data_IF_537745207237
#
_entry.id   IF_537745207237
#
_cell.length_a   1.000
_cell.length_b   1.000
_cell.length_c   1.000
_cell.angle_alpha   90.00
_cell.angle_beta   90.00
_cell.angle_gamma   90.00
#
_symmetry.space_group_name_H-M   'P 1'
#
loop_
_entity.id
_entity.type
_entity.pdbx_description
1 polymer ?
2 water ?
#
# COMPACT_ATOMS: atom_id res chain seq x y z
N UNK A 25 -23.85 -7.42 -0.45
CA UNK A 25 -23.47 -6.83 -1.78
C UNK A 25 -22.44 -5.68 -1.61
N UNK A 26 -21.83 -5.33 -2.75
CA UNK A 26 -20.72 -4.37 -2.85
C UNK A 26 -20.99 -3.04 -2.16
N UNK A 27 -22.23 -2.58 -2.29
CA UNK A 27 -22.64 -1.25 -1.86
C UNK A 27 -23.20 -1.15 -0.46
N UNK A 28 -23.27 -2.25 0.28
CA UNK A 28 -23.83 -2.13 1.64
C UNK A 28 -22.71 -2.11 2.68
N UNK A 29 -22.98 -1.48 3.83
CA UNK A 29 -21.94 -1.23 4.81
C UNK A 29 -21.42 -2.51 5.48
N UNK A 30 -20.30 -2.38 6.14
CA UNK A 30 -19.69 -3.53 6.73
C UNK A 30 -18.70 -2.99 7.74
N UNK A 31 -18.06 -3.87 8.48
CA UNK A 31 -17.09 -3.41 9.45
C UNK A 31 -15.74 -4.04 9.15
N UNK A 32 -14.71 -3.30 9.52
CA UNK A 32 -13.35 -3.77 9.40
C UNK A 32 -12.75 -3.60 10.78
N UNK A 33 -12.33 -4.70 11.40
CA UNK A 33 -11.82 -4.67 12.76
C UNK A 33 -12.71 -3.79 13.60
N UNK A 34 -12.13 -2.77 14.21
CA UNK A 34 -12.87 -1.76 14.97
C UNK A 34 -13.94 -1.03 14.13
N UNK A 35 -13.49 -0.34 13.08
CA UNK A 35 -14.35 0.62 12.36
C UNK A 35 -15.51 0.03 11.53
N UNK A 36 -16.33 0.96 11.04
CA UNK A 36 -17.52 0.67 10.26
C UNK A 36 -17.31 1.31 8.88
N UNK A 37 -17.59 0.55 7.81
CA UNK A 37 -17.39 1.01 6.43
C UNK A 37 -18.72 1.24 5.75
N UNK A 38 -18.85 2.31 4.99
CA UNK A 38 -20.11 2.63 4.30
C UNK A 38 -20.43 1.60 3.20
N UNK A 39 -19.40 0.96 2.63
CA UNK A 39 -19.60 -0.05 1.58
C UNK A 39 -18.32 -0.90 1.48
N UNK A 40 -18.30 -1.81 0.52
CA UNK A 40 -17.26 -2.81 0.44
C UNK A 40 -16.23 -2.47 -0.63
N UNK A 41 -16.31 -1.23 -1.12
CA UNK A 41 -15.37 -0.78 -2.16
C UNK A 41 -14.16 -0.06 -1.54
N UNK A 42 -12.97 -0.58 -1.84
CA UNK A 42 -11.73 0.00 -1.34
C UNK A 42 -10.96 0.71 -2.45
N UNK A 43 -10.47 1.90 -2.13
CA UNK A 43 -9.54 2.60 -3.00
C UNK A 43 -8.14 2.12 -2.68
N UNK A 44 -7.54 1.46 -3.65
CA UNK A 44 -6.22 0.90 -3.46
C UNK A 44 -5.14 2.00 -3.39
N UNK A 45 -3.97 1.65 -2.81
CA UNK A 45 -2.83 2.58 -2.73
C UNK A 45 -2.29 2.88 -4.12
N UNK A 46 -2.24 4.18 -4.42
CA UNK A 46 -1.78 4.66 -5.71
C UNK A 46 -0.78 5.82 -5.52
N UNK A 47 0.44 5.56 -5.92
CA UNK A 47 1.46 6.57 -5.93
C UNK A 47 1.18 7.66 -6.96
N UNK A 48 1.27 8.93 -6.50
CA UNK A 48 1.03 10.14 -7.34
C UNK A 48 2.21 11.15 -7.42
N UNK A 49 3.20 11.03 -6.54
CA UNK A 49 4.42 11.88 -6.60
C UNK A 49 4.12 13.39 -6.64
N UNK A 50 3.31 13.84 -5.68
CA UNK A 50 2.89 15.25 -5.58
C UNK A 50 3.00 15.75 -4.12
N UNK A 51 3.96 15.20 -3.37
CA UNK A 51 4.21 15.68 -2.02
C UNK A 51 5.05 16.94 -2.15
N UNK A 52 4.97 17.83 -1.17
CA UNK A 52 5.76 19.06 -1.22
C UNK A 52 7.09 18.97 -0.47
N UNK A 53 7.76 20.11 -0.36
CA UNK A 53 8.93 20.28 0.53
C UNK A 53 8.86 19.39 1.78
N UNK A 54 9.96 18.72 2.11
CA UNK A 54 9.98 17.84 3.28
C UNK A 54 9.01 16.65 3.22
N UNK A 55 8.64 16.24 2.01
CA UNK A 55 7.81 15.03 1.81
C UNK A 55 6.46 15.15 2.55
N UNK A 56 6.06 16.41 2.72
CA UNK A 56 4.79 16.77 3.34
C UNK A 56 3.74 16.72 2.23
N UNK A 57 2.51 16.23 2.57
CA UNK A 57 1.46 16.16 1.55
C UNK A 57 1.26 17.51 0.88
N UNK A 58 1.19 17.50 -0.45
CA UNK A 58 1.00 18.72 -1.24
C UNK A 58 -0.36 19.35 -0.99
N UNK A 59 -0.49 20.60 -1.37
CA UNK A 59 -1.59 21.43 -0.88
C UNK A 59 -2.94 21.02 -1.43
N UNK A 60 -2.96 20.30 -2.54
CA UNK A 60 -4.20 19.81 -3.15
C UNK A 60 -4.61 18.39 -2.75
N UNK A 61 -3.78 17.72 -1.93
CA UNK A 61 -3.95 16.30 -1.68
C UNK A 61 -5.16 15.99 -0.79
N UNK A 62 -5.40 16.79 0.24
CA UNK A 62 -6.64 16.68 1.03
C UNK A 62 -7.84 16.61 0.09
N UNK A 63 -7.94 17.58 -0.81
CA UNK A 63 -9.02 17.61 -1.81
C UNK A 63 -9.17 16.32 -2.63
N UNK A 64 -8.04 15.82 -3.09
CA UNK A 64 -7.95 14.62 -3.90
C UNK A 64 -8.62 13.47 -3.21
N UNK A 65 -8.27 13.26 -1.94
CA UNK A 65 -8.80 12.14 -1.17
C UNK A 65 -10.26 12.37 -0.81
N UNK A 66 -10.58 13.59 -0.35
CA UNK A 66 -11.99 13.96 -0.05
C UNK A 66 -12.96 13.83 -1.26
N UNK A 67 -12.47 14.20 -2.46
CA UNK A 67 -13.19 13.89 -3.70
C UNK A 67 -13.58 12.41 -3.88
N UNK A 68 -12.82 11.49 -3.27
CA UNK A 68 -13.02 10.02 -3.44
C UNK A 68 -13.48 9.36 -2.14
N UNK A 69 -13.91 10.17 -1.17
CA UNK A 69 -14.22 9.67 0.14
C UNK A 69 -15.55 8.88 0.21
N UNK A 70 -16.29 8.81 -0.90
CA UNK A 70 -17.47 7.93 -0.94
C UNK A 70 -17.04 6.45 -0.98
N UNK A 71 -15.75 6.22 -1.25
CA UNK A 71 -15.19 4.87 -1.05
C UNK A 71 -15.40 4.43 0.41
N UNK A 72 -15.90 3.20 0.57
CA UNK A 72 -15.95 2.57 1.89
C UNK A 72 -14.66 2.73 2.67
N UNK A 73 -13.52 2.47 2.02
CA UNK A 73 -12.21 2.65 2.64
C UNK A 73 -11.22 3.11 1.59
N UNK A 74 -10.42 4.13 1.94
CA UNK A 74 -9.31 4.57 1.10
C UNK A 74 -8.02 4.06 1.70
N UNK A 75 -7.19 3.43 0.88
CA UNK A 75 -5.81 3.16 1.29
C UNK A 75 -4.96 4.25 0.65
N UNK A 76 -4.25 5.01 1.48
CA UNK A 76 -3.39 6.07 0.95
C UNK A 76 -2.33 5.49 0.05
N UNK A 77 -1.79 6.38 -0.76
CA UNK A 77 -0.53 6.18 -1.44
C UNK A 77 0.50 5.66 -0.46
N UNK A 78 1.35 4.78 -0.98
CA UNK A 78 2.51 4.32 -0.22
C UNK A 78 3.31 5.53 0.31
N UNK A 79 3.64 5.47 1.61
CA UNK A 79 4.13 6.59 2.39
C UNK A 79 5.33 6.09 3.24
N UNK A 80 6.54 6.55 2.87
CA UNK A 80 7.80 6.12 3.54
C UNK A 80 7.91 6.46 5.03
N UNK A 81 8.42 5.48 5.75
CA UNK A 81 8.63 5.58 7.20
C UNK A 81 9.97 6.30 7.58
N UNK A 82 10.88 6.41 6.61
CA UNK A 82 12.18 7.06 6.75
C UNK A 82 12.61 7.48 5.35
N UNK A 83 13.63 8.32 5.23
CA UNK A 83 14.14 8.68 3.89
C UNK A 83 14.89 7.52 3.25
N UNK A 84 15.43 6.65 4.11
CA UNK A 84 16.07 5.43 3.68
C UNK A 84 15.07 4.60 2.87
N UNK A 85 13.85 4.53 3.40
CA UNK A 85 12.77 3.84 2.72
C UNK A 85 12.07 4.56 1.58
N UNK A 86 12.57 5.73 1.14
CA UNK A 86 12.01 6.42 -0.04
C UNK A 86 12.64 5.90 -1.33
N UNK A 87 11.82 5.66 -2.33
CA UNK A 87 12.29 5.10 -3.63
C UNK A 87 11.87 5.83 -4.90
N UNK A 88 10.86 6.68 -4.76
CA UNK A 88 10.40 7.54 -5.86
C UNK A 88 10.36 8.99 -5.37
N UNK A 89 10.64 9.94 -6.27
CA UNK A 89 10.62 11.35 -5.88
C UNK A 89 9.23 11.80 -5.40
N UNK A 90 9.22 12.71 -4.42
CA UNK A 90 7.98 13.42 -4.06
C UNK A 90 6.85 12.52 -3.60
N UNK A 91 7.23 11.37 -3.05
CA UNK A 91 6.29 10.59 -2.30
C UNK A 91 6.33 11.13 -0.85
N UNK A 92 5.20 11.11 -0.14
CA UNK A 92 5.17 11.69 1.21
C UNK A 92 5.71 10.81 2.29
N UNK A 93 5.98 11.42 3.44
CA UNK A 93 6.51 10.69 4.59
C UNK A 93 5.56 10.63 5.76
N UNK A 94 5.97 9.90 6.78
CA UNK A 94 5.19 9.84 8.00
C UNK A 94 6.16 9.76 9.18
N UNK A 95 7.30 10.44 9.06
CA UNK A 95 8.32 10.35 10.09
C UNK A 95 8.66 11.67 10.79
N UNK A 96 8.31 12.81 10.18
CA UNK A 96 8.52 14.13 10.81
C UNK A 96 7.17 14.77 11.18
N UNK A 97 7.17 15.63 12.20
CA UNK A 97 5.97 16.37 12.60
C UNK A 97 5.31 17.16 11.46
N UNK A 98 6.12 17.83 10.61
CA UNK A 98 5.63 18.52 9.41
C UNK A 98 4.72 17.62 8.58
N UNK A 99 5.16 16.39 8.32
CA UNK A 99 4.35 15.42 7.56
C UNK A 99 3.08 15.02 8.31
N UNK A 100 3.22 14.67 9.58
CA UNK A 100 2.06 14.35 10.39
C UNK A 100 0.99 15.42 10.25
N UNK A 101 1.41 16.69 10.44
CA UNK A 101 0.49 17.82 10.43
C UNK A 101 -0.13 18.04 9.05
N UNK A 102 0.65 17.84 7.99
CA UNK A 102 0.08 17.76 6.64
C UNK A 102 -1.01 16.67 6.48
N UNK A 103 -0.75 15.50 7.06
CA UNK A 103 -1.70 14.38 6.99
C UNK A 103 -2.98 14.62 7.77
N UNK A 104 -2.91 15.45 8.81
CA UNK A 104 -4.09 15.71 9.65
C UNK A 104 -5.19 16.38 8.84
N UNK A 105 -4.78 17.32 8.00
CA UNK A 105 -5.70 17.99 7.12
C UNK A 105 -6.39 17.01 6.18
N UNK A 106 -5.66 16.00 5.71
CA UNK A 106 -6.17 15.00 4.77
C UNK A 106 -7.13 14.04 5.47
N UNK A 107 -6.74 13.52 6.62
CA UNK A 107 -7.65 12.68 7.43
C UNK A 107 -8.93 13.43 7.82
N UNK A 108 -8.79 14.71 8.15
CA UNK A 108 -9.93 15.60 8.44
C UNK A 108 -10.86 15.74 7.27
N UNK A 109 -10.28 16.04 6.10
CA UNK A 109 -11.07 16.21 4.86
C UNK A 109 -11.87 14.95 4.48
N UNK A 110 -11.21 13.81 4.60
CA UNK A 110 -11.84 12.51 4.34
C UNK A 110 -12.96 12.20 5.35
N UNK A 111 -12.68 12.45 6.62
CA UNK A 111 -13.61 12.19 7.69
C UNK A 111 -14.80 13.11 7.60
N UNK A 112 -14.59 14.38 7.22
CA UNK A 112 -15.72 15.30 7.06
C UNK A 112 -16.64 14.90 5.90
N UNK A 113 -16.18 14.04 4.99
CA UNK A 113 -17.08 13.47 3.99
C UNK A 113 -17.74 12.16 4.44
N UNK A 114 -17.57 11.76 5.69
CA UNK A 114 -18.09 10.47 6.15
C UNK A 114 -17.23 9.25 5.79
N UNK A 115 -15.96 9.46 5.45
CA UNK A 115 -15.10 8.40 4.91
C UNK A 115 -14.15 7.71 5.89
N UNK A 116 -13.44 6.72 5.38
CA UNK A 116 -12.37 6.04 6.15
C UNK A 116 -11.07 6.05 5.36
N UNK A 117 -9.97 6.16 6.08
CA UNK A 117 -8.65 6.22 5.46
C UNK A 117 -7.59 5.62 6.35
N UNK A 118 -6.86 4.70 5.73
CA UNK A 118 -5.77 3.98 6.33
C UNK A 118 -4.49 4.41 5.59
N UNK A 119 -3.40 4.58 6.34
CA UNK A 119 -2.08 4.91 5.73
C UNK A 119 -1.25 3.65 5.42
N UNK A 120 -0.78 3.55 4.18
CA UNK A 120 0.11 2.43 3.80
C UNK A 120 1.57 2.75 4.07
N UNK A 121 2.12 2.07 5.07
CA UNK A 121 3.52 2.21 5.50
C UNK A 121 4.54 1.53 4.58
N UNK A 122 5.52 2.33 4.14
CA UNK A 122 6.44 1.95 3.10
C UNK A 122 7.91 1.93 3.52
N UNK A 123 8.62 0.89 3.05
CA UNK A 123 10.08 0.92 2.91
C UNK A 123 10.40 0.24 1.58
N UNK A 124 10.87 1.02 0.62
CA UNK A 124 11.17 0.48 -0.72
C UNK A 124 12.33 -0.51 -0.86
N UNK A 125 13.18 -0.57 0.15
CA UNK A 125 14.38 -1.40 0.06
C UNK A 125 15.20 -1.02 -1.17
N UNK A 126 15.55 -2.01 -1.99
CA UNK A 126 16.47 -1.77 -3.12
C UNK A 126 15.87 -1.01 -4.29
N UNK A 127 14.54 -0.80 -4.27
CA UNK A 127 13.86 -0.03 -5.32
C UNK A 127 13.92 1.47 -4.95
N UNK A 128 15.14 2.01 -5.09
CA UNK A 128 15.42 3.43 -4.85
C UNK A 128 16.64 3.86 -5.67
N UNK A 129 17.07 5.09 -5.46
CA UNK A 129 18.22 5.64 -6.19
C UNK A 129 19.03 6.44 -5.19
N UNK A 130 20.34 6.43 -5.37
CA UNK A 130 21.26 7.19 -4.49
C UNK A 130 20.83 8.64 -4.29
N UNK A 131 20.35 9.26 -5.35
CA UNK A 131 19.82 10.62 -5.28
C UNK A 131 18.70 10.85 -4.25
N UNK A 132 17.95 9.82 -3.87
CA UNK A 132 16.90 10.01 -2.89
C UNK A 132 17.35 9.66 -1.49
N UNK A 133 18.47 8.93 -1.38
CA UNK A 133 18.91 8.35 -0.10
C UNK A 133 19.70 9.35 0.73
N UNK A 134 19.70 9.17 2.07
CA UNK A 134 20.52 10.05 2.93
C UNK A 134 22.00 10.00 2.56
N UNK A 135 22.56 11.19 2.39
CA UNK A 135 23.96 11.39 2.02
C UNK A 135 24.36 10.74 0.69
N UNK A 136 23.41 10.55 -0.22
CA UNK A 136 23.69 9.85 -1.48
C UNK A 136 24.03 8.38 -1.28
N UNK A 137 23.72 7.85 -0.10
CA UNK A 137 24.06 6.44 0.20
C UNK A 137 23.33 5.38 -0.61
N UNK A 138 23.85 4.17 -0.63
CA UNK A 138 23.24 3.11 -1.40
C UNK A 138 21.90 2.64 -0.76
N UNK A 139 20.88 2.37 -1.59
CA UNK A 139 19.65 1.83 -1.01
C UNK A 139 19.94 0.54 -0.22
N UNK A 140 19.03 0.15 0.64
CA UNK A 140 19.26 -1.05 1.47
C UNK A 140 18.35 -2.21 1.08
N UNK A 141 18.80 -3.43 1.38
CA UNK A 141 18.18 -4.63 0.88
C UNK A 141 18.68 -5.82 1.71
N UNK A 142 17.99 -6.97 1.65
CA UNK A 142 18.50 -8.16 2.36
C UNK A 142 19.85 -8.68 1.80
N UNK A 143 20.01 -8.64 0.47
CA UNK A 143 21.23 -9.06 -0.20
C UNK A 143 21.55 -8.01 -1.24
N UNK A 144 22.84 -7.86 -1.57
CA UNK A 144 23.30 -6.88 -2.56
C UNK A 144 23.06 -7.40 -3.99
N UNK A 145 21.79 -7.37 -4.41
CA UNK A 145 21.40 -7.75 -5.78
C UNK A 145 20.49 -6.63 -6.25
N UNK A 146 20.91 -5.93 -7.30
CA UNK A 146 20.14 -4.85 -7.90
C UNK A 146 18.83 -5.41 -8.46
N UNK A 147 17.77 -4.62 -8.37
CA UNK A 147 16.56 -4.92 -9.09
C UNK A 147 16.69 -4.42 -10.55
N UNK A 148 16.09 -5.17 -11.47
CA UNK A 148 15.99 -4.81 -12.89
C UNK A 148 14.74 -3.94 -13.18
N UNK A 149 14.59 -2.82 -12.46
CA UNK A 149 13.50 -1.88 -12.70
C UNK A 149 13.98 -0.44 -12.62
N UNK A 150 13.19 0.45 -13.20
CA UNK A 150 13.45 1.89 -13.15
C UNK A 150 12.60 2.53 -12.08
N UNK A 151 12.98 3.74 -11.69
CA UNK A 151 12.19 4.52 -10.76
C UNK A 151 12.08 5.93 -11.32
N UNK A 152 11.26 6.75 -10.66
CA UNK A 152 10.91 8.08 -11.12
C UNK A 152 11.67 8.97 -10.18
N UNK A 153 12.74 9.56 -10.71
CA UNK A 153 13.67 10.43 -9.96
C UNK A 153 14.25 11.45 -10.95
N UNK A 154 14.61 12.64 -10.46
CA UNK A 154 15.05 13.75 -11.35
C UNK A 154 14.09 13.94 -12.52
N UNK A 155 12.79 13.85 -12.24
CA UNK A 155 11.77 14.08 -13.25
C UNK A 155 11.83 13.16 -14.46
N UNK A 156 12.38 11.97 -14.28
CA UNK A 156 12.53 11.04 -15.41
C UNK A 156 12.63 9.65 -14.87
N UNK A 157 12.71 8.66 -15.76
CA UNK A 157 12.89 7.25 -15.34
C UNK A 157 14.34 6.74 -15.46
N UNK A 158 14.89 6.25 -14.36
CA UNK A 158 16.27 5.80 -14.31
C UNK A 158 16.32 4.45 -13.62
N UNK A 159 17.32 3.63 -13.97
CA UNK A 159 17.49 2.36 -13.26
C UNK A 159 17.76 2.62 -11.78
N UNK A 160 17.21 1.77 -10.94
CA UNK A 160 17.49 1.82 -9.51
C UNK A 160 18.96 1.49 -9.27
N UNK A 161 19.48 1.95 -8.14
CA UNK A 161 20.88 1.81 -7.82
C UNK A 161 21.15 0.43 -7.23
N UNK A 162 22.44 0.06 -7.27
CA UNK A 162 22.97 -1.10 -6.54
C UNK A 162 22.73 -0.92 -5.03
N UNK A 163 22.11 -1.91 -4.38
CA UNK A 163 21.87 -1.75 -2.96
C UNK A 163 22.96 -2.38 -2.09
N UNK A 164 22.98 -2.00 -0.83
CA UNK A 164 23.84 -2.56 0.21
C UNK A 164 23.05 -3.56 1.06
N UNK A 165 23.60 -4.75 1.29
CA UNK A 165 22.93 -5.75 2.11
C UNK A 165 22.93 -5.33 3.58
N UNK A 166 21.77 -5.32 4.24
CA UNK A 166 21.66 -4.84 5.62
C UNK A 166 22.39 -5.70 6.63
N UNK A 167 23.10 -5.05 7.55
CA UNK A 167 23.71 -5.73 8.68
C UNK A 167 22.55 -6.23 9.55
N UNK A 168 22.68 -7.49 10.02
CA UNK A 168 21.72 -8.07 10.97
C UNK A 168 21.37 -7.07 12.08
N UNK A 169 22.38 -6.33 12.54
CA UNK A 169 22.20 -5.38 13.64
C UNK A 169 21.19 -4.27 13.31
N UNK A 170 21.08 -3.88 12.03
CA UNK A 170 20.21 -2.73 11.65
C UNK A 170 18.68 -3.03 11.66
N UNK A 171 18.35 -4.32 11.59
CA UNK A 171 17.02 -4.78 11.33
C UNK A 171 16.05 -4.31 12.41
N UNK A 172 16.40 -4.50 13.68
CA UNK A 172 15.54 -4.02 14.77
C UNK A 172 15.21 -2.54 14.60
N UNK A 173 16.18 -1.79 14.09
CA UNK A 173 16.00 -0.36 13.85
C UNK A 173 14.97 -0.06 12.80
N UNK A 174 14.91 -0.91 11.77
CA UNK A 174 13.91 -0.77 10.73
C UNK A 174 12.52 -1.17 11.26
N UNK A 175 12.46 -2.21 12.09
CA UNK A 175 11.21 -2.63 12.74
C UNK A 175 10.69 -1.49 13.58
N UNK A 176 11.62 -0.75 14.19
CA UNK A 176 11.23 0.38 15.01
C UNK A 176 10.76 1.59 14.23
N UNK A 177 11.32 1.79 13.03
CA UNK A 177 10.84 2.86 12.15
C UNK A 177 9.41 2.62 11.69
N UNK A 178 9.06 1.36 11.42
CA UNK A 178 7.66 0.99 11.16
C UNK A 178 6.79 1.20 12.41
N UNK A 179 7.30 0.74 13.57
CA UNK A 179 6.56 0.87 14.82
C UNK A 179 6.21 2.33 15.06
N UNK A 180 7.20 3.19 14.95
CA UNK A 180 7.05 4.61 15.19
C UNK A 180 6.15 5.19 14.09
N UNK A 181 6.34 4.75 12.84
CA UNK A 181 5.51 5.28 11.74
C UNK A 181 4.03 4.96 11.92
N UNK A 182 3.71 3.81 12.49
CA UNK A 182 2.31 3.48 12.82
C UNK A 182 1.74 4.44 13.85
N UNK A 183 2.48 4.75 14.92
CA UNK A 183 1.96 5.66 15.96
C UNK A 183 1.83 7.09 15.46
N UNK A 184 2.68 7.48 14.51
CA UNK A 184 2.55 8.76 13.80
C UNK A 184 1.28 8.82 12.91
N UNK A 185 0.87 7.66 12.39
CA UNK A 185 -0.30 7.57 11.55
C UNK A 185 -1.55 7.77 12.40
N UNK A 186 -1.53 7.24 13.62
CA UNK A 186 -2.62 7.48 14.58
C UNK A 186 -2.66 8.92 15.07
N UNK A 187 -1.50 9.51 15.37
CA UNK A 187 -1.44 10.93 15.68
C UNK A 187 -2.11 11.73 14.55
N UNK A 188 -1.83 11.34 13.30
CA UNK A 188 -2.33 12.08 12.12
C UNK A 188 -3.84 11.87 11.79
N UNK A 189 -4.55 11.12 12.63
CA UNK A 189 -5.98 10.89 12.49
C UNK A 189 -6.36 9.75 11.56
N UNK A 190 -5.43 8.86 11.22
CA UNK A 190 -5.76 7.74 10.35
C UNK A 190 -6.55 6.73 11.15
N UNK A 191 -7.39 6.00 10.45
CA UNK A 191 -8.23 4.96 11.05
C UNK A 191 -7.47 3.63 11.22
N UNK A 192 -6.25 3.58 10.72
CA UNK A 192 -5.35 2.43 10.86
C UNK A 192 -4.25 2.52 9.82
N UNK A 193 -3.45 1.46 9.70
CA UNK A 193 -2.38 1.38 8.71
C UNK A 193 -2.38 0.07 7.93
N UNK A 194 -1.69 0.11 6.79
CA UNK A 194 -1.48 -1.06 5.97
C UNK A 194 0.02 -1.21 5.69
N UNK A 195 0.63 -2.24 6.24
CA UNK A 195 2.04 -2.54 6.04
C UNK A 195 2.24 -2.92 4.56
N UNK A 196 3.13 -2.23 3.84
CA UNK A 196 3.39 -2.61 2.44
C UNK A 196 4.33 -3.85 2.37
N UNK A 197 3.72 -5.04 2.27
CA UNK A 197 4.46 -6.31 2.20
C UNK A 197 4.54 -6.89 0.79
N UNK A 198 4.28 -6.04 -0.22
CA UNK A 198 4.10 -6.46 -1.63
C UNK A 198 4.99 -5.71 -2.61
N UNK A 199 4.86 -6.11 -3.87
CA UNK A 199 5.25 -5.33 -5.05
C UNK A 199 6.74 -5.03 -5.10
N UNK A 200 7.53 -5.98 -4.56
CA UNK A 200 9.00 -5.97 -4.67
C UNK A 200 9.78 -5.09 -3.71
N UNK A 201 9.10 -4.48 -2.73
CA UNK A 201 9.74 -3.57 -1.80
C UNK A 201 10.33 -4.35 -0.61
N UNK A 202 10.84 -3.65 0.42
CA UNK A 202 11.79 -4.24 1.37
C UNK A 202 11.34 -5.59 1.92
N UNK A 203 10.11 -5.61 2.40
CA UNK A 203 9.68 -6.76 3.17
C UNK A 203 9.50 -7.97 2.27
N UNK A 204 9.09 -7.76 1.01
CA UNK A 204 8.95 -8.83 0.03
C UNK A 204 10.34 -9.27 -0.46
N UNK A 205 11.29 -8.34 -0.51
CA UNK A 205 12.64 -8.68 -0.91
C UNK A 205 13.17 -9.75 0.04
N UNK A 206 12.81 -9.62 1.31
CA UNK A 206 13.20 -10.59 2.34
C UNK A 206 12.43 -11.89 2.19
N UNK A 207 11.12 -11.79 1.95
CA UNK A 207 10.24 -12.92 1.80
C UNK A 207 10.54 -13.87 0.62
N UNK A 208 10.94 -13.29 -0.52
CA UNK A 208 11.18 -14.07 -1.75
C UNK A 208 12.67 -14.38 -2.01
N UNK A 209 12.96 -15.65 -2.30
CA UNK A 209 14.34 -16.12 -2.48
C UNK A 209 15.06 -15.61 -3.72
N UNK A 210 14.29 -15.05 -4.66
CA UNK A 210 14.88 -14.38 -5.81
C UNK A 210 15.73 -13.19 -5.42
N UNK A 211 15.44 -12.61 -4.27
CA UNK A 211 16.18 -11.46 -3.77
C UNK A 211 16.79 -11.64 -2.41
N UNK A 212 16.40 -12.67 -1.65
CA UNK A 212 17.01 -12.89 -0.34
C UNK A 212 17.99 -14.06 -0.39
N UNK A 213 19.28 -13.72 -0.50
CA UNK A 213 20.34 -14.73 -0.50
C UNK A 213 21.06 -14.84 0.87
N UNK A 214 20.52 -14.21 1.92
CA UNK A 214 21.13 -14.28 3.24
C UNK A 214 21.21 -15.71 3.82
N UNK A 215 22.18 -15.90 4.72
CA UNK A 215 22.40 -17.19 5.41
C UNK A 215 22.27 -17.07 6.93
N UNK A 216 21.91 -15.87 7.40
CA UNK A 216 21.68 -15.63 8.84
C UNK A 216 20.21 -15.92 9.11
N UNK A 217 19.67 -15.45 10.24
CA UNK A 217 18.32 -15.82 10.68
C UNK A 217 17.18 -15.19 9.86
N UNK A 218 17.53 -14.23 9.00
CA UNK A 218 16.56 -13.53 8.15
C UNK A 218 16.56 -14.05 6.70
N UNK A 219 17.20 -15.21 6.48
CA UNK A 219 17.19 -15.88 5.18
C UNK A 219 17.51 -17.37 5.29
N UNK A 220 17.36 -18.08 4.18
CA UNK A 220 17.74 -19.47 4.13
C UNK A 220 16.60 -20.44 4.31
N UNK A 221 15.40 -19.94 4.58
CA UNK A 221 14.23 -20.82 4.68
C UNK A 221 12.94 -20.01 4.67
N UNK A 222 11.84 -20.75 4.54
CA UNK A 222 10.53 -20.12 4.58
C UNK A 222 10.43 -19.20 5.80
N UNK A 223 10.76 -19.76 6.94
CA UNK A 223 10.56 -19.13 8.24
C UNK A 223 11.47 -17.93 8.45
N UNK A 224 12.71 -18.06 7.99
CA UNK A 224 13.64 -16.98 8.09
C UNK A 224 13.34 -15.84 7.14
N UNK A 225 13.07 -16.17 5.87
CA UNK A 225 12.70 -15.16 4.85
C UNK A 225 11.47 -14.34 5.28
N UNK A 226 10.57 -15.02 5.98
CA UNK A 226 9.33 -14.43 6.44
C UNK A 226 9.48 -13.60 7.73
N UNK A 227 10.67 -13.62 8.35
CA UNK A 227 10.84 -13.05 9.71
C UNK A 227 10.70 -11.55 9.79
N UNK A 228 11.26 -10.82 8.85
CA UNK A 228 11.16 -9.36 8.95
C UNK A 228 9.71 -8.93 8.79
N UNK A 229 9.02 -9.45 7.76
CA UNK A 229 7.63 -9.05 7.50
C UNK A 229 6.76 -9.26 8.75
N UNK A 230 6.91 -10.43 9.36
CA UNK A 230 6.13 -10.80 10.53
C UNK A 230 6.53 -9.97 11.76
N UNK A 231 7.82 -9.73 11.93
CA UNK A 231 8.29 -8.87 13.02
C UNK A 231 7.75 -7.48 12.87
N UNK A 232 7.72 -6.98 11.64
CA UNK A 232 7.25 -5.62 11.39
C UNK A 232 5.73 -5.53 11.70
N UNK A 233 4.94 -6.43 11.16
CA UNK A 233 3.50 -6.46 11.44
C UNK A 233 3.18 -6.68 12.95
N UNK A 234 3.95 -7.52 13.62
CA UNK A 234 3.75 -7.78 15.05
C UNK A 234 3.99 -6.51 15.91
N UNK A 235 5.04 -5.76 15.56
CA UNK A 235 5.38 -4.52 16.25
C UNK A 235 4.37 -3.42 15.99
N UNK A 236 3.89 -3.32 14.76
CA UNK A 236 2.86 -2.35 14.40
C UNK A 236 1.56 -2.70 15.11
N UNK A 237 1.19 -3.98 15.08
CA UNK A 237 -0.03 -4.44 15.74
C UNK A 237 -0.01 -4.15 17.25
N UNK A 238 1.16 -4.31 17.88
CA UNK A 238 1.27 -4.06 19.33
C UNK A 238 1.16 -2.58 19.66
N UNK A 239 1.89 -1.77 18.90
CA UNK A 239 1.88 -0.34 19.07
C UNK A 239 0.46 0.24 19.06
N UNK A 240 -0.35 -0.17 18.09
CA UNK A 240 -1.65 0.51 17.87
C UNK A 240 -2.88 -0.39 17.93
N UNK A 241 -2.70 -1.70 17.98
CA UNK A 241 -3.79 -2.65 17.99
C UNK A 241 -3.83 -3.46 16.69
N UNK A 242 -4.12 -4.77 16.77
CA UNK A 242 -4.29 -5.57 15.56
C UNK A 242 -5.49 -5.11 14.75
N UNK A 243 -6.47 -4.57 15.46
CA UNK A 243 -7.72 -4.07 14.88
C UNK A 243 -7.54 -2.77 14.06
N UNK A 244 -6.38 -2.16 14.12
CA UNK A 244 -6.06 -1.06 13.21
C UNK A 244 -4.90 -1.41 12.26
N UNK A 245 -4.50 -2.69 12.25
CA UNK A 245 -3.40 -3.16 11.40
C UNK A 245 -3.90 -4.03 10.25
N UNK A 246 -3.42 -3.72 9.04
CA UNK A 246 -3.59 -4.56 7.87
C UNK A 246 -2.24 -4.73 7.24
N UNK A 247 -2.14 -5.68 6.30
CA UNK A 247 -0.95 -5.83 5.51
C UNK A 247 -1.42 -6.11 4.08
N UNK A 248 -0.62 -5.63 3.11
CA UNK A 248 -0.77 -6.03 1.69
C UNK A 248 0.33 -7.00 1.29
N UNK A 249 -0.03 -8.07 0.54
CA UNK A 249 0.93 -9.02 -0.05
C UNK A 249 0.59 -9.32 -1.50
N UNK A 250 1.58 -9.78 -2.23
CA UNK A 250 1.46 -10.11 -3.64
C UNK A 250 2.24 -11.41 -3.90
N UNK A 251 1.64 -12.58 -3.59
CA UNK A 251 2.33 -13.87 -3.69
C UNK A 251 3.01 -14.14 -5.03
N UNK A 252 2.31 -13.86 -6.13
CA UNK A 252 2.80 -14.09 -7.46
C UNK A 252 3.34 -12.80 -8.06
N UNK A 253 4.65 -12.71 -8.24
CA UNK A 253 5.26 -11.50 -8.82
C UNK A 253 4.86 -11.40 -10.29
N UNK A 254 4.93 -10.18 -10.86
CA UNK A 254 4.83 -10.13 -12.32
C UNK A 254 6.12 -10.67 -12.94
N UNK A 255 6.18 -10.64 -14.27
CA UNK A 255 7.34 -11.15 -15.04
C UNK A 255 8.67 -10.50 -14.60
N UNK A 256 8.67 -9.17 -14.44
CA UNK A 256 9.88 -8.44 -14.02
C UNK A 256 9.96 -8.20 -12.49
N UNK A 257 9.15 -8.91 -11.71
CA UNK A 257 9.22 -8.85 -10.25
C UNK A 257 10.31 -9.77 -9.69
N UNK A 258 10.14 -10.17 -8.42
CA UNK A 258 11.13 -10.96 -7.72
C UNK A 258 10.84 -12.46 -7.93
N UNK A 259 11.82 -13.22 -8.41
CA UNK A 259 11.62 -14.67 -8.53
C UNK A 259 11.38 -15.23 -7.13
N UNK A 260 10.53 -16.26 -7.10
CA UNK A 260 10.11 -16.94 -5.88
C UNK A 260 9.83 -18.41 -6.25
N UNK A 261 10.78 -19.28 -5.90
CA UNK A 261 10.71 -20.74 -6.16
C UNK A 261 9.44 -21.47 -5.74
N UNK A 262 8.84 -21.09 -4.61
CA UNK A 262 7.61 -21.75 -4.14
C UNK A 262 6.76 -20.79 -3.31
N UNK A 263 5.96 -19.96 -3.99
CA UNK A 263 5.23 -18.93 -3.25
C UNK A 263 4.10 -19.49 -2.40
N UNK A 264 3.55 -20.62 -2.82
CA UNK A 264 2.48 -21.24 -2.06
C UNK A 264 2.93 -21.60 -0.60
N UNK A 265 4.04 -22.34 -0.49
CA UNK A 265 4.60 -22.66 0.81
C UNK A 265 4.93 -21.39 1.57
N UNK A 266 5.56 -20.44 0.87
CA UNK A 266 6.00 -19.19 1.48
C UNK A 266 4.83 -18.43 2.07
N UNK A 267 3.72 -18.35 1.30
CA UNK A 267 2.61 -17.44 1.68
C UNK A 267 1.51 -18.10 2.49
N UNK A 268 1.41 -19.44 2.42
CA UNK A 268 0.62 -20.21 3.38
C UNK A 268 1.20 -20.02 4.79
N UNK A 269 2.54 -20.12 4.88
CA UNK A 269 3.25 -19.86 6.15
C UNK A 269 2.99 -18.45 6.69
N UNK A 270 3.29 -17.45 5.87
CA UNK A 270 3.09 -16.03 6.22
C UNK A 270 1.65 -15.74 6.65
N UNK A 271 0.67 -16.24 5.91
CA UNK A 271 -0.75 -15.97 6.30
C UNK A 271 -1.15 -16.70 7.58
N UNK A 272 -0.67 -17.94 7.78
CA UNK A 272 -0.84 -18.62 9.08
C UNK A 272 -0.36 -17.74 10.23
N UNK A 273 0.87 -17.26 10.09
CA UNK A 273 1.47 -16.41 11.10
C UNK A 273 0.76 -15.05 11.25
N UNK A 274 0.31 -14.48 10.14
CA UNK A 274 -0.42 -13.22 10.20
C UNK A 274 -1.72 -13.43 10.93
N UNK A 275 -2.43 -14.52 10.61
CA UNK A 275 -3.68 -14.81 11.30
C UNK A 275 -3.45 -14.97 12.81
N UNK A 276 -2.34 -15.59 13.17
CA UNK A 276 -1.99 -15.79 14.57
C UNK A 276 -1.81 -14.48 15.31
N UNK A 277 -1.30 -13.44 14.63
CA UNK A 277 -1.14 -12.11 15.24
C UNK A 277 -2.48 -11.37 15.44
N UNK A 278 -3.56 -11.88 14.85
CA UNK A 278 -4.91 -11.35 15.08
C UNK A 278 -5.24 -10.09 14.28
N UNK A 279 -4.45 -9.78 13.27
CA UNK A 279 -4.62 -8.52 12.54
C UNK A 279 -5.96 -8.46 11.82
N UNK A 280 -6.44 -7.23 11.68
CA UNK A 280 -7.73 -6.93 11.07
C UNK A 280 -7.90 -7.47 9.62
N UNK A 281 -6.85 -7.40 8.79
CA UNK A 281 -7.02 -7.82 7.41
C UNK A 281 -5.74 -8.09 6.64
N UNK A 282 -5.87 -8.95 5.63
CA UNK A 282 -4.87 -9.08 4.59
C UNK A 282 -5.45 -8.53 3.29
N UNK A 283 -4.57 -7.93 2.50
CA UNK A 283 -4.92 -7.30 1.22
C UNK A 283 -4.05 -8.00 0.15
N UNK A 284 -4.68 -8.77 -0.70
CA UNK A 284 -3.94 -9.65 -1.58
C UNK A 284 -4.07 -9.18 -3.03
N UNK A 285 -2.92 -8.88 -3.64
CA UNK A 285 -2.79 -8.58 -5.04
C UNK A 285 -2.75 -9.96 -5.74
N UNK A 286 -3.79 -10.29 -6.50
CA UNK A 286 -3.98 -11.68 -6.93
C UNK A 286 -3.26 -12.01 -8.22
N UNK A 297 0.24 -21.91 -11.38
CA UNK A 297 -1.10 -21.59 -10.90
C UNK A 297 -1.20 -21.51 -9.36
N UNK A 298 -1.56 -20.33 -8.82
CA UNK A 298 -1.58 -20.08 -7.36
C UNK A 298 -2.95 -20.33 -6.71
N UNK A 299 -2.94 -20.82 -5.46
CA UNK A 299 -4.19 -21.07 -4.69
C UNK A 299 -4.47 -20.02 -3.62
N UNK A 300 -5.30 -19.04 -3.98
CA UNK A 300 -5.65 -17.96 -3.04
C UNK A 300 -6.64 -18.45 -1.99
N UNK A 301 -7.40 -19.50 -2.33
CA UNK A 301 -8.37 -20.10 -1.41
C UNK A 301 -7.69 -20.62 -0.15
N UNK A 302 -6.44 -21.11 -0.32
CA UNK A 302 -5.61 -21.51 0.80
C UNK A 302 -5.44 -20.35 1.76
N UNK A 303 -5.03 -19.19 1.22
CA UNK A 303 -4.75 -17.99 2.04
C UNK A 303 -6.02 -17.48 2.72
N UNK A 304 -7.07 -17.41 1.89
CA UNK A 304 -8.42 -17.13 2.36
C UNK A 304 -8.87 -18.04 3.51
N UNK A 305 -8.63 -19.34 3.38
CA UNK A 305 -8.96 -20.28 4.44
C UNK A 305 -8.15 -20.03 5.71
N UNK A 306 -6.85 -19.80 5.55
CA UNK A 306 -5.94 -19.64 6.68
C UNK A 306 -6.19 -18.38 7.47
N UNK A 307 -6.70 -17.36 6.81
CA UNK A 307 -6.90 -16.09 7.47
C UNK A 307 -8.37 -15.99 7.90
N UNK A 308 -8.57 -15.68 9.18
CA UNK A 308 -9.86 -15.79 9.81
C UNK A 308 -10.62 -14.44 9.85
N UNK A 309 -9.96 -13.35 9.49
CA UNK A 309 -10.60 -12.03 9.43
C UNK A 309 -10.80 -11.59 7.97
N UNK A 310 -10.84 -10.28 7.73
CA UNK A 310 -11.05 -9.71 6.38
C UNK A 310 -9.97 -10.01 5.32
N UNK A 311 -10.45 -10.36 4.13
CA UNK A 311 -9.61 -10.51 2.94
C UNK A 311 -10.04 -9.37 2.00
N UNK A 312 -9.09 -8.50 1.68
CA UNK A 312 -9.30 -7.51 0.64
C UNK A 312 -8.64 -8.03 -0.64
N UNK A 313 -9.46 -8.24 -1.67
CA UNK A 313 -8.96 -8.68 -2.96
C UNK A 313 -8.75 -7.50 -3.95
N UNK A 314 -7.65 -7.56 -4.70
CA UNK A 314 -7.35 -6.55 -5.68
C UNK A 314 -7.20 -7.14 -7.09
N UNK A 318 -13.26 -4.61 -11.56
CA UNK A 318 -14.47 -4.96 -12.34
C UNK A 318 -15.74 -5.21 -11.47
N UNK A 319 -16.85 -4.54 -11.75
CA UNK A 319 -18.02 -4.62 -10.87
C UNK A 319 -18.62 -6.03 -10.76
N UNK A 320 -18.81 -6.68 -11.91
CA UNK A 320 -19.70 -7.85 -11.94
C UNK A 320 -19.00 -9.15 -11.55
N UNK A 321 -17.72 -9.28 -11.87
CA UNK A 321 -16.94 -10.39 -11.31
C UNK A 321 -16.66 -10.15 -9.82
N UNK A 322 -16.34 -8.90 -9.45
CA UNK A 322 -16.15 -8.55 -8.04
C UNK A 322 -17.35 -8.93 -7.17
N UNK A 323 -18.54 -8.75 -7.74
CA UNK A 323 -19.79 -9.05 -7.08
C UNK A 323 -19.94 -10.54 -6.88
N UNK A 324 -19.54 -11.30 -7.89
CA UNK A 324 -19.57 -12.76 -7.84
C UNK A 324 -18.52 -13.28 -6.85
N UNK A 325 -17.31 -12.71 -6.96
CA UNK A 325 -16.21 -12.94 -6.02
C UNK A 325 -16.62 -12.73 -4.56
N UNK A 326 -17.44 -11.73 -4.30
CA UNK A 326 -17.96 -11.45 -2.95
C UNK A 326 -19.06 -12.44 -2.58
N UNK A 327 -20.05 -12.60 -3.46
CA UNK A 327 -21.12 -13.61 -3.33
C UNK A 327 -20.56 -15.00 -3.08
N UNK A 328 -19.47 -15.32 -3.77
CA UNK A 328 -18.80 -16.62 -3.67
C UNK A 328 -18.02 -16.84 -2.37
N UNK A 329 -17.89 -15.83 -1.52
CA UNK A 329 -17.17 -15.96 -0.23
C UNK A 329 -15.65 -15.87 -0.35
N UNK A 330 -15.14 -15.49 -1.52
CA UNK A 330 -13.69 -15.41 -1.79
C UNK A 330 -13.02 -14.19 -1.13
N UNK A 331 -13.78 -13.10 -0.98
CA UNK A 331 -13.31 -11.87 -0.33
C UNK A 331 -14.43 -11.17 0.37
N UNK A 332 -14.04 -10.25 1.24
CA UNK A 332 -14.97 -9.41 2.00
C UNK A 332 -15.04 -7.97 1.45
N UNK A 333 -13.92 -7.47 0.90
CA UNK A 333 -13.84 -6.16 0.27
C UNK A 333 -13.13 -6.30 -1.08
N UNK A 334 -13.39 -5.39 -2.00
CA UNK A 334 -12.66 -5.39 -3.26
C UNK A 334 -12.08 -3.99 -3.49
N UNK A 335 -10.78 -3.97 -3.81
CA UNK A 335 -10.02 -2.76 -3.98
C UNK A 335 -9.84 -2.52 -5.46
N UNK A 336 -10.15 -1.29 -5.90
CA UNK A 336 -10.03 -0.83 -7.29
C UNK A 336 -8.93 0.22 -7.33
N UNK A 337 -8.11 0.19 -8.38
CA UNK A 337 -6.94 1.07 -8.47
C UNK A 337 -7.14 2.26 -9.41
N UNK A 338 -6.70 2.12 -10.66
CA UNK A 338 -6.81 3.23 -11.60
C UNK A 338 -8.20 3.84 -11.74
N UNK A 339 -9.27 3.02 -11.70
CA UNK A 339 -10.60 3.64 -11.86
C UNK A 339 -10.87 4.78 -10.88
N UNK A 340 -10.37 4.67 -9.64
CA UNK A 340 -10.51 5.73 -8.65
C UNK A 340 -9.71 6.99 -9.02
N UNK A 341 -8.65 6.84 -9.82
CA UNK A 341 -7.92 8.01 -10.34
C UNK A 341 -8.87 8.87 -11.19
N UNK A 342 -9.49 8.23 -12.18
CA UNK A 342 -10.26 8.98 -13.18
C UNK A 342 -11.74 9.23 -12.79
N UNK A 343 -12.29 8.45 -11.86
CA UNK A 343 -13.70 8.60 -11.40
C UNK A 343 -13.80 8.82 -9.89
N UNK A 344 -13.85 10.10 -9.44
CA UNK A 344 -13.95 10.34 -7.99
C UNK A 344 -15.25 9.79 -7.39
N UNK A 345 -16.28 9.74 -8.24
CA UNK A 345 -17.58 9.20 -7.92
C UNK A 345 -17.73 7.71 -8.35
N UNK A 346 -16.62 6.97 -8.35
CA UNK A 346 -16.59 5.57 -8.77
C UNK A 346 -17.65 4.73 -8.08
N UNK A 347 -17.80 4.89 -6.77
CA UNK A 347 -18.80 4.12 -6.04
C UNK A 347 -20.19 4.34 -6.67
N UNK A 348 -20.56 5.62 -6.79
CA UNK A 348 -21.87 6.03 -7.31
C UNK A 348 -22.10 5.50 -8.72
N UNK A 349 -21.05 5.55 -9.55
CA UNK A 349 -21.12 5.11 -10.95
C UNK A 349 -21.24 3.58 -11.07
N UNK A 350 -20.62 2.86 -10.14
CA UNK A 350 -20.69 1.40 -10.15
C UNK A 350 -22.12 1.01 -9.78
N UNK A 351 -22.68 1.79 -8.86
CA UNK A 351 -24.04 1.59 -8.38
C UNK A 351 -25.12 1.97 -9.38
N UNK A 352 -24.91 3.02 -10.18
CA UNK A 352 -25.90 3.51 -11.16
C UNK A 352 -25.75 2.87 -12.57
N UNK A 353 -24.59 2.27 -12.82
CA UNK A 353 -24.21 1.90 -14.18
C UNK A 353 -23.62 3.01 -15.09
N UNK A 354 -23.36 4.21 -14.57
CA UNK A 354 -22.81 5.23 -15.48
C UNK A 354 -21.44 4.79 -16.00
N UNK A 355 -21.17 5.01 -17.30
CA UNK A 355 -19.84 4.58 -17.78
C UNK A 355 -18.68 5.30 -17.03
N UNK A 356 -17.52 4.64 -17.06
CA UNK A 356 -16.36 5.10 -16.31
C UNK A 356 -15.39 5.88 -17.19
N UNK A 357 -14.82 6.92 -16.60
CA UNK A 357 -13.76 7.69 -17.27
C UNK A 357 -12.45 6.90 -17.29
N UNK A 358 -11.73 6.99 -18.39
CA UNK A 358 -10.42 6.39 -18.47
C UNK A 358 -9.39 7.33 -17.87
N UNK A 359 -8.27 6.73 -17.50
CA UNK A 359 -7.14 7.42 -16.89
C UNK A 359 -6.34 8.16 -17.97
N UNK A 360 -5.90 9.39 -17.69
CA UNK A 360 -4.75 9.95 -18.44
C UNK A 360 -3.47 9.43 -17.80
N UNK A 361 -2.83 8.47 -18.46
CA UNK A 361 -1.68 7.75 -17.87
C UNK A 361 -0.48 8.66 -17.71
N UNK A 362 -0.35 9.63 -18.62
CA UNK A 362 0.80 10.56 -18.60
C UNK A 362 0.77 11.48 -17.37
N UNK A 363 -0.39 11.64 -16.72
CA UNK A 363 -0.52 12.52 -15.56
C UNK A 363 -0.67 11.79 -14.23
N UNK A 364 -0.48 10.48 -14.22
CA UNK A 364 -0.60 9.75 -12.95
C UNK A 364 0.47 10.20 -11.95
N UNK A 365 1.73 10.20 -12.41
CA UNK A 365 2.91 10.40 -11.57
C UNK A 365 3.50 11.79 -11.82
N UNK A 366 3.48 12.62 -10.76
CA UNK A 366 4.04 13.97 -10.82
C UNK A 366 3.05 14.97 -11.36
N UNK A 367 3.46 16.23 -11.38
CA UNK A 367 2.63 17.30 -11.94
C UNK A 367 1.68 18.03 -10.99
N UNK A 368 0.58 18.49 -11.58
CA UNK A 368 -0.25 19.49 -10.94
C UNK A 368 -1.62 18.92 -10.69
N UNK A 369 -2.56 19.83 -10.39
CA UNK A 369 -3.97 19.50 -10.37
C UNK A 369 -4.42 18.69 -11.59
N UNK A 370 -3.90 18.98 -12.77
CA UNK A 370 -4.39 18.33 -13.96
C UNK A 370 -4.03 16.84 -13.99
N UNK A 371 -5.05 16.00 -14.16
CA UNK A 371 -4.90 14.54 -14.09
C UNK A 371 -4.83 14.00 -12.67
N UNK A 372 -5.28 14.84 -11.72
CA UNK A 372 -5.24 14.59 -10.27
C UNK A 372 -6.64 14.90 -9.70
N UNK A 373 -6.94 16.20 -9.58
CA UNK A 373 -8.18 16.68 -8.96
C UNK A 373 -9.13 17.31 -9.97
N UNK A 374 -8.81 17.27 -11.27
CA UNK A 374 -9.73 17.86 -12.27
C UNK A 374 -10.56 16.83 -13.06
N UNK A 375 -10.57 15.59 -12.58
CA UNK A 375 -11.43 14.57 -13.17
C UNK A 375 -12.90 14.85 -12.81
N UNK A 376 -13.73 15.18 -13.81
CA UNK A 376 -15.15 15.43 -13.51
C UNK A 376 -15.92 14.24 -12.91
N UNK A 377 -16.91 14.54 -12.07
CA UNK A 377 -17.98 13.59 -11.74
C UNK A 377 -18.87 13.34 -12.98
N UNK A 378 -19.79 12.37 -12.90
CA UNK A 378 -20.46 11.89 -14.12
C UNK A 378 -21.36 12.92 -14.84
N UNK A 379 -22.13 13.70 -14.07
CA UNK A 379 -22.97 14.75 -14.65
C UNK A 379 -22.20 15.83 -15.47
N UNK A 380 -20.91 15.99 -15.20
CA UNK A 380 -20.04 16.98 -15.86
C UNK A 380 -19.10 16.31 -16.89
N UNK A 381 -19.64 15.41 -17.69
CA UNK A 381 -18.84 14.55 -18.60
C UNK A 381 -19.45 14.37 -19.98
N UNK A 382 -20.75 14.65 -20.09
CA UNK A 382 -21.56 14.21 -21.21
C UNK A 382 -22.22 15.40 -21.97
N UNK A 383 -22.61 15.14 -23.24
CA UNK A 383 -23.35 16.08 -24.07
C UNK A 383 -24.55 15.35 -24.62
N UNK A 384 -25.73 15.94 -24.50
CA UNK A 384 -26.96 15.32 -25.03
C UNK A 384 -27.06 15.34 -26.55
N UNK A 385 -26.46 16.33 -27.19
CA UNK A 385 -26.53 16.43 -28.64
C UNK A 385 -25.21 16.98 -29.19
#
# INVERSE_FOLDING_TARGET
>A
MGSSHHHHHHSSGLVPRGSHMTKTTLFQPTSLGAITLANRIVMAPLTRNRAGAGFVPGELTAGYYAQRASAGLIISEATQISQQGQGYQDTPGIYTQAQIDGWKKVTAAVHKKGGRIVLQLWHVGRISHVNLQPNGGAPVAPSAIRAEVKTFVNNGFVDVSEPRALELEELAGIVDDFRKAAANSIEAGFDGVEVHGANGYLLEQFAKDGANMRTDTYGGSVENRARLMLEVTAAVAQEIGPERTGIRISPVSPANGISCSDPQTQYDYIVDKLDALGIAYIHVVEGATGGPRDVAPFDYGSLRRRFSRTYIANNGFDLELATSHLADGRADLIAFGRPFIANPDLVERLQSGAPLAEVNAAKIFGGSAAGYTDYPRFSETTSDN
#
